data_IF_112149249716
#
_entry.id   IF_112149249716
#
_cell.length_a   1.000
_cell.length_b   1.000
_cell.length_c   1.000
_cell.angle_alpha   90.00
_cell.angle_beta   90.00
_cell.angle_gamma   90.00
#
_symmetry.space_group_name_H-M   'P 1'
#
loop_
_entity.id
_entity.type
_entity.pdbx_description
1 polymer ?
#
# COMPACT_ATOMS: atom_id res chain seq x y z
N UNK A 1 -11.63 1.57 -14.34
CA UNK A 1 -11.32 1.01 -13.13
C UNK A 1 -12.32 0.25 -12.33
N UNK A 2 -13.60 0.71 -12.17
CA UNK A 2 -14.63 -0.49 -11.80
C UNK A 2 -14.74 -1.73 -12.71
N UNK A 3 -14.60 -1.83 -13.88
CA UNK A 3 -14.56 -2.84 -14.65
C UNK A 3 -12.80 -3.76 -14.40
N UNK A 4 -12.19 -3.77 -13.44
CA UNK A 4 -11.25 -4.02 -13.27
C UNK A 4 -11.64 -5.26 -11.89
N UNK A 5 -12.06 -4.35 -10.88
CA UNK A 5 -13.27 -5.25 -9.65
C UNK A 5 -13.74 -6.47 -10.12
N UNK A 6 -14.54 -6.23 -11.46
CA UNK A 6 -15.85 -7.43 -12.39
C UNK A 6 -14.95 -8.12 -12.51
N UNK A 7 -13.76 -7.59 -13.80
CA UNK A 7 -13.28 -8.90 -14.73
C UNK A 7 -12.22 -10.07 -13.91
N UNK A 8 -11.28 -9.13 -13.49
CA UNK A 8 -9.83 -9.69 -12.66
C UNK A 8 -10.65 -11.16 -11.87
N UNK A 9 -11.26 -11.24 -11.29
CA UNK A 9 -12.19 -12.13 -10.09
C UNK A 9 -12.16 -13.27 -11.22
N UNK A 10 -13.70 -12.88 -12.40
CA UNK A 10 -13.86 -13.82 -13.06
C UNK A 10 -12.68 -14.52 -14.23
N UNK A 11 -11.72 -13.89 -14.16
CA UNK A 11 -10.51 -14.33 -15.06
C UNK A 11 -9.45 -15.33 -13.92
N UNK A 12 -9.19 -15.00 -13.16
CA UNK A 12 -8.39 -15.56 -12.04
C UNK A 12 -9.24 -17.49 -11.70
N UNK A 13 -10.89 -16.98 -11.87
CA UNK A 13 -11.63 -18.28 -11.31
C UNK A 13 -11.46 -18.96 -13.21
N UNK A 14 -11.49 -18.39 -13.81
CA UNK A 14 -11.48 -19.19 -15.28
C UNK A 14 -9.89 -19.99 -15.56
N UNK A 15 -8.85 -18.98 -14.95
CA UNK A 15 -7.45 -19.37 -14.74
C UNK A 15 -7.09 -20.46 -13.78
N UNK A 16 -7.97 -21.21 -12.85
CA UNK A 16 -7.98 -21.75 -12.24
C UNK A 16 -6.86 -21.68 -10.58
N UNK A 17 -6.67 -20.75 -10.76
CA UNK A 17 -6.41 -20.34 -9.33
C UNK A 17 -7.15 -20.60 -8.26
N UNK A 18 -6.48 -21.06 -7.48
CA UNK A 18 -6.51 -21.58 -6.01
C UNK A 18 -7.66 -20.99 -5.11
N UNK A 19 -9.04 -21.83 -5.08
CA UNK A 19 -10.05 -20.40 -4.22
C UNK A 19 -10.29 -20.08 -2.87
N UNK A 20 -8.93 -21.28 -2.25
CA UNK A 20 -8.77 -21.69 -0.86
C UNK A 20 -7.51 -21.16 -0.16
N UNK A 21 -6.84 -20.53 -1.24
CA UNK A 21 -5.65 -19.30 -0.94
C UNK A 21 -5.57 -18.24 -1.44
N UNK A 22 -5.46 -17.20 -0.87
CA UNK A 22 -6.11 -16.06 -1.65
C UNK A 22 -4.69 -15.18 -2.25
N UNK A 23 -3.34 -15.67 -1.35
CA UNK A 23 -1.95 -15.43 -2.38
C UNK A 23 -2.10 -15.51 -4.10
N UNK A 24 -2.08 -16.29 -4.67
CA UNK A 24 -2.23 -16.29 -5.66
C UNK A 24 -2.39 -15.39 -6.32
N UNK A 25 -3.89 -15.43 -6.74
CA UNK A 25 -4.84 -13.86 -7.46
C UNK A 25 -4.31 -12.48 -6.77
N UNK A 26 -4.00 -12.58 -5.17
CA UNK A 26 -3.25 -11.26 -4.51
C UNK A 26 -2.13 -11.05 -5.11
N UNK A 27 -1.44 -11.80 -5.92
CA UNK A 27 0.23 -11.77 -6.56
C UNK A 27 -0.41 -10.82 -7.96
N UNK A 28 -1.31 -11.66 -8.66
CA UNK A 28 -1.70 -11.46 -9.90
C UNK A 28 -2.38 -10.21 -10.26
N UNK A 29 -3.64 -9.61 -9.42
CA UNK A 29 -4.13 -8.46 -8.86
C UNK A 29 -3.32 -7.70 -8.72
N UNK A 30 -2.35 -7.61 -7.80
CA UNK A 30 -1.10 -6.29 -7.74
C UNK A 30 -0.26 -6.43 -8.80
N UNK A 31 0.33 -7.03 -9.46
CA UNK A 31 0.90 -6.99 -10.58
C UNK A 31 0.21 -6.40 -11.98
N UNK A 32 -0.99 -6.53 -12.07
CA UNK A 32 -1.78 -6.73 -13.43
C UNK A 32 -2.35 -5.62 -13.49
N UNK A 33 -2.93 -5.18 -12.23
CA UNK A 33 -3.84 -3.90 -12.00
C UNK A 33 -2.98 -2.45 -12.05
N UNK A 34 -3.13 -1.82 -12.82
CA UNK A 34 -2.09 -0.41 -12.65
C UNK A 34 -2.38 0.67 -11.22
N UNK A 35 -3.55 0.93 -11.59
CA UNK A 35 -3.79 1.87 -10.00
C UNK A 35 -4.26 1.05 -9.06
N UNK A 36 -3.39 1.98 -7.63
CA UNK A 36 -3.47 1.26 -6.44
C UNK A 36 -5.24 1.05 -5.97
N UNK A 37 -5.92 1.99 -5.81
CA UNK A 37 -7.64 1.61 -5.56
C UNK A 37 -8.33 0.82 -6.47
N UNK A 38 -7.87 0.52 -7.43
CA UNK A 38 -8.38 -0.93 -8.57
C UNK A 38 -7.76 -2.07 -7.79
N UNK A 39 -6.53 -2.26 -7.84
CA UNK A 39 -6.39 -3.69 -6.89
C UNK A 39 -6.78 -3.83 -5.56
N UNK A 40 -7.14 -2.98 -4.74
CA UNK A 40 -7.41 -3.05 -3.66
C UNK A 40 -9.01 -3.47 -3.94
N UNK A 41 -9.93 -2.76 -4.62
CA UNK A 41 -11.00 -2.93 -4.69
C UNK A 41 -10.96 -4.49 -5.67
N UNK A 42 -10.57 -5.12 -6.39
CA UNK A 42 -10.29 -5.98 -6.88
C UNK A 42 -9.92 -7.59 -5.62
N UNK A 43 -8.70 -6.90 -5.07
CA UNK A 43 -8.70 -7.99 -3.92
C UNK A 43 -9.74 -7.91 -2.92
N UNK A 44 -10.45 -6.98 -2.29
CA UNK A 44 -11.70 -6.91 -1.85
C UNK A 44 -12.92 -7.96 -2.36
N UNK A 45 -13.19 -7.56 -3.20
CA UNK A 45 -13.90 -8.61 -3.92
C UNK A 45 -14.10 -9.78 -3.98
N UNK A 46 -12.73 -10.23 -4.33
CA UNK A 46 -12.14 -11.66 -4.04
C UNK A 46 -12.39 -12.27 -2.78
N UNK A 47 -11.76 -11.57 -2.11
CA UNK A 47 -11.74 -11.80 -0.10
C UNK A 47 -13.52 -11.61 0.03
N UNK A 48 -14.31 -11.29 -0.16
CA UNK A 48 -15.64 -11.46 -0.02
C UNK A 48 -16.33 -12.25 -0.71
N UNK A 49 -16.25 -12.62 -1.79
CA UNK A 49 -16.57 -13.73 -3.04
C UNK A 49 -15.96 -15.03 -2.45
N UNK A 50 -15.05 -14.83 -1.82
CA UNK A 50 -14.43 -16.91 -1.29
C UNK A 50 -14.49 -16.89 0.55
N UNK A 51 -14.67 -15.84 1.07
CA UNK A 51 -15.06 -15.66 2.69
C UNK A 51 -13.00 -15.97 3.20
N UNK A 52 -12.24 -15.15 2.55
CA UNK A 52 -11.10 -15.29 2.86
C UNK A 52 -10.78 -14.32 3.60
N UNK A 53 -11.04 -13.54 4.21
CA UNK A 53 -10.82 -12.20 5.11
C UNK A 53 -9.79 -11.44 5.45
N UNK A 54 -9.24 -11.14 4.29
CA UNK A 54 -8.17 -10.10 3.64
C UNK A 54 -6.88 -10.95 3.22
N UNK A 55 -6.50 -12.42 3.46
CA UNK A 55 -5.38 -12.73 2.68
C UNK A 55 -5.33 -12.14 1.11
N UNK A 56 -5.96 -12.08 0.40
CA UNK A 56 -5.92 -11.80 -1.40
C UNK A 56 -5.37 -10.37 -0.90
N UNK A 57 -6.04 -9.20 -0.63
CA UNK A 57 -5.90 -7.71 -0.61
C UNK A 57 -4.34 -7.49 0.43
N UNK A 58 -3.99 -7.94 1.57
CA UNK A 58 -2.72 -7.98 1.71
C UNK A 58 -1.53 -8.07 0.90
N UNK A 59 -2.20 -9.53 0.45
CA UNK A 59 -1.03 -9.63 -1.03
C UNK A 59 -1.16 -9.02 -2.07
N UNK A 60 -1.83 -8.30 -2.49
CA UNK A 60 -2.04 -7.50 -3.73
C UNK A 60 -1.59 -6.08 -3.03
N UNK A 61 -1.83 -5.43 -2.16
CA UNK A 61 -1.52 -4.21 -1.82
C UNK A 61 0.00 -4.24 -1.74
N UNK A 62 0.60 -5.56 -0.42
CA UNK A 62 1.83 -5.80 -0.64
C UNK A 62 2.89 -6.12 -2.12
N UNK A 63 2.79 -6.35 -2.81
CA UNK A 63 3.02 -6.07 -4.19
C UNK A 63 2.86 -5.30 -4.57
N UNK A 64 2.11 -4.43 -4.37
CA UNK A 64 2.01 -2.85 -4.91
C UNK A 64 3.07 -1.93 -4.44
N UNK A 65 2.83 -1.82 -3.34
CA UNK A 65 3.65 -1.11 -2.42
C UNK A 65 5.28 -1.51 -2.51
N UNK A 66 5.47 -3.00 -2.70
CA UNK A 66 7.06 -3.34 -3.14
C UNK A 66 8.02 -3.04 -4.04
N UNK A 67 7.07 -2.32 -5.26
CA UNK A 67 7.21 -1.65 -6.53
C UNK A 67 7.63 -0.64 -6.04
N UNK A 68 7.27 0.37 -5.32
CA UNK A 68 8.09 1.45 -4.78
C UNK A 68 8.84 1.27 -3.82
N UNK A 69 8.98 0.84 -3.11
CA UNK A 69 9.44 0.14 -1.97
C UNK A 69 10.87 -0.34 -2.19
N UNK A 70 10.69 -1.08 -3.60
CA UNK A 70 12.07 -1.01 -3.94
C UNK A 70 12.89 -0.54 -5.30
N UNK A 71 12.53 0.59 -5.58
CA UNK A 71 12.90 1.74 -6.16
C UNK A 71 13.63 2.59 -5.12
N UNK A 72 13.58 3.17 -4.10
CA UNK A 72 14.01 3.68 -3.29
C UNK A 72 16.11 3.61 -2.80
N UNK A 73 15.80 1.58 -2.33
CA UNK A 73 17.26 1.64 -2.16
C UNK A 73 18.15 1.04 -3.38
N UNK A 74 17.36 0.90 -4.78
CA UNK A 74 18.17 0.56 -5.44
C UNK A 74 18.98 2.19 -6.11
N UNK A 75 17.84 3.27 -5.99
CA UNK A 75 18.13 4.26 -6.50
C UNK A 75 19.15 5.11 -5.66
N UNK A 76 18.85 4.52 -4.40
CA UNK A 76 19.88 4.50 -3.06
C UNK A 76 21.21 4.15 -3.20
N UNK A 77 21.12 3.16 -3.72
CA UNK A 77 22.60 2.07 -3.79
C UNK A 77 23.25 2.79 -5.36
N UNK A 78 22.30 2.89 -6.08
CA UNK A 78 23.30 3.80 -7.56
C UNK A 78 23.96 4.84 -7.18
N UNK A 79 22.92 5.58 -6.64
CA UNK A 79 23.53 7.19 -6.07
C UNK A 79 24.72 7.12 -5.41
N UNK A 80 25.20 6.35 -4.74
CA UNK A 80 26.08 6.13 -3.84
C UNK A 80 27.50 5.56 -4.87
N UNK A 81 26.93 4.83 -5.13
CA UNK A 81 27.78 4.31 -5.93
C UNK A 81 28.60 5.16 -7.37
N UNK A 82 27.39 5.80 -7.87
CA UNK A 82 27.82 7.30 -8.46
C UNK A 82 28.52 8.50 -8.03
N UNK A 83 28.47 8.46 -6.45
CA UNK A 83 28.67 9.44 -6.08
C UNK A 83 30.13 9.27 -5.01
N UNK A 84 30.35 8.06 -5.34
CA UNK A 84 32.19 7.51 -4.62
C UNK A 84 32.74 7.79 -6.48
N UNK A 85 32.26 8.15 -7.59
CA UNK A 85 33.19 8.53 -8.63
C UNK A 85 33.53 9.91 -8.64
N UNK A 86 32.19 10.74 -8.44
CA UNK A 86 31.95 12.05 -8.64
C UNK A 86 31.73 13.01 -7.39
N UNK A 87 32.71 13.70 -6.53
CA UNK A 87 31.95 13.73 -5.07
C UNK A 87 31.04 14.69 -4.97
N UNK A 88 29.92 14.37 -4.94
CA UNK A 88 28.43 14.86 -5.00
C UNK A 88 28.25 15.86 -3.42
N UNK A 89 28.01 16.90 -3.44
CA UNK A 89 27.94 17.12 -2.12
C UNK A 89 26.23 17.30 -1.65
N UNK A 90 25.39 16.87 -1.18
CA UNK A 90 24.03 16.76 -1.02
C UNK A 90 23.94 17.82 -0.31
N UNK A 91 23.05 18.43 -0.49
CA UNK A 91 22.67 20.23 0.06
C UNK A 91 21.17 19.60 1.15
N UNK A 92 21.41 19.80 2.44
CA UNK A 92 20.77 19.34 3.75
C UNK A 92 19.57 20.51 3.48
N UNK A 93 19.66 21.48 3.15
CA UNK A 93 18.01 22.68 2.43
C UNK A 93 16.86 22.07 1.96
N UNK A 94 17.57 21.31 1.15
CA UNK A 94 15.85 20.90 0.30
C UNK A 94 15.28 19.48 0.73
N UNK A 95 15.71 18.97 1.59
CA UNK A 95 15.24 17.96 2.13
C UNK A 95 14.01 18.13 3.06
N UNK A 96 14.05 19.48 3.89
CA UNK A 96 12.91 19.58 4.78
C UNK A 96 12.34 20.69 4.08
N UNK A 97 12.31 20.72 3.11
CA UNK A 97 11.42 21.98 2.33
C UNK A 97 10.59 21.31 1.50
N UNK A 98 10.47 20.25 1.43
CA UNK A 98 9.67 18.95 0.39
C UNK A 98 8.54 18.01 1.11
N UNK A 99 8.71 18.55 2.84
CA UNK A 99 8.17 17.69 3.37
C UNK A 99 6.17 18.18 3.45
N UNK A 100 5.87 17.34 2.87
CA UNK A 100 4.44 17.72 3.16
C UNK A 100 3.25 18.16 4.40
N UNK A 101 2.88 19.33 4.38
CA UNK A 101 2.30 19.98 5.95
C UNK A 101 1.05 18.79 6.11
N UNK A 102 0.51 17.76 5.48
CA UNK A 102 -0.51 17.18 5.65
C UNK A 102 0.27 16.08 6.03
N UNK A 103 1.15 15.50 6.37
CA UNK A 103 1.86 14.30 6.96
C UNK A 103 2.41 14.81 8.45
N UNK A 104 2.76 16.12 8.80
CA UNK A 104 2.85 17.00 10.66
C UNK A 104 1.48 16.70 11.07
N UNK A 105 0.05 16.83 10.50
CA UNK A 105 -1.31 17.07 10.97
C UNK A 105 -1.53 15.49 10.79
N UNK A 106 -1.28 14.76 10.38
CA UNK A 106 -1.94 13.40 10.35
C UNK A 106 -1.03 12.61 11.71
N UNK A 107 -0.07 13.05 11.75
CA UNK A 107 0.67 12.21 12.76
C UNK A 107 0.39 12.95 14.31
N UNK A 108 0.01 14.24 14.18
CA UNK A 108 -0.28 15.10 15.31
C UNK A 108 -1.93 14.39 15.86
N UNK A 109 -2.63 13.88 14.58
CA UNK A 109 -3.91 13.36 14.95
C UNK A 109 -3.99 11.92 15.35
N UNK A 110 -2.79 11.18 14.72
CA UNK A 110 -2.93 9.64 15.04
C UNK A 110 -2.44 9.79 16.91
N UNK A 111 -1.44 10.99 17.33
CA UNK A 111 -0.89 10.85 18.36
C UNK A 111 -2.01 11.19 19.56
N UNK A 112 -2.94 12.22 19.41
CA UNK A 112 -3.90 12.66 20.09
C UNK A 112 -5.14 11.62 19.73
N UNK A 113 -5.46 10.46 18.75
CA UNK A 113 -6.37 9.78 18.89
C UNK A 113 -5.24 8.76 20.29
N UNK A 114 -4.17 8.13 20.19
CA UNK A 114 -3.88 7.23 20.41
C UNK A 114 -3.64 7.90 22.31
N UNK A 115 -3.39 9.25 22.09
CA UNK A 115 -3.66 9.54 23.95
C UNK A 115 -4.65 9.33 24.09
N UNK A 116 -5.67 9.53 23.44
CA UNK A 116 -7.25 10.02 23.78
C UNK A 116 -7.32 8.36 24.43
N UNK A 117 -7.26 7.59 23.64
CA UNK A 117 -7.70 5.87 23.57
C UNK A 117 -6.89 5.54 25.06
N UNK A 118 -5.47 6.11 25.44
CA UNK A 118 -4.48 5.45 26.84
C UNK A 118 -5.52 6.47 27.76
N UNK A 119 -6.14 7.33 27.70
CA UNK A 119 -7.02 8.43 28.75
C UNK A 119 -8.18 7.78 28.88
N UNK A 120 -8.99 6.80 28.27
CA UNK A 120 -10.21 6.25 28.35
C UNK A 120 -11.38 6.90 27.64
N UNK A 121 -11.39 7.48 26.50
CA UNK A 121 -12.10 7.96 25.97
C UNK A 121 -12.62 7.21 24.79
N UNK A 122 -14.09 6.52 24.73
CA UNK A 122 -14.01 5.39 24.26
C UNK A 122 -13.84 5.77 22.56
N UNK A 123 -13.45 4.65 22.13
CA UNK A 123 -13.24 4.52 20.32
C UNK A 123 -14.52 5.06 19.59
N UNK A 124 -15.53 4.61 20.29
CA UNK A 124 -16.96 5.17 19.71
C UNK A 124 -17.37 6.72 19.00
N UNK A 125 -16.42 7.66 19.81
CA UNK A 125 -15.90 9.48 19.91
C UNK A 125 -15.43 9.22 18.12
N UNK A 126 -14.41 8.02 17.28
CA UNK A 126 -13.64 8.31 16.50
C UNK A 126 -13.97 7.38 15.45
N UNK A 127 -15.00 6.93 15.83
CA UNK A 127 -15.76 5.92 14.28
C UNK A 127 -16.48 6.72 13.49
N UNK A 128 -16.70 6.70 12.15
CA UNK A 128 -17.27 7.98 11.37
C UNK A 128 -18.84 7.25 11.41
N UNK A 129 -19.75 8.63 12.14
CA UNK A 129 -21.34 8.17 11.58
C UNK A 129 -21.34 7.83 10.51
#
# INVERSE_FOLDING_TARGET
NVLAALIFPTLATWLGFSTDSGQAFGMFAGTAVNDTSSVTATAATWDSLYGLGSQTLDTAVTVKLTRTLAIIPITTVLAIWQARGKGVQADKKSLLAGFPIFILYFILASLVTTIAGHLGLGTDFFTPL
#
